data_IF_548185802190
#
_entry.id   IF_548185802190
#
_cell.length_a   1.000
_cell.length_b   1.000
_cell.length_c   1.000
_cell.angle_alpha   90.00
_cell.angle_beta   90.00
_cell.angle_gamma   90.00
#
_symmetry.space_group_name_H-M   'P 1'
#
loop_
_entity.id
_entity.type
_entity.pdbx_description
1 polymer ?
#
# COMPACT_ATOMS: atom_id res chain seq x y z
N UNK A 1 -5.28 -15.22 8.92
CA UNK A 1 -5.60 -14.05 8.97
C UNK A 1 -5.74 -13.14 8.38
N UNK A 2 -7.01 -13.58 7.83
CA UNK A 2 -7.54 -12.65 6.42
C UNK A 2 -8.28 -11.23 6.68
N UNK A 3 -8.09 -10.39 7.91
CA UNK A 3 -8.92 -9.60 8.44
C UNK A 3 -9.04 -8.25 7.66
N UNK A 4 -8.50 -8.59 6.32
CA UNK A 4 -8.14 -7.09 5.37
C UNK A 4 -9.10 -7.40 3.92
N UNK A 5 -9.88 -8.02 3.96
CA UNK A 5 -10.71 -8.62 2.99
C UNK A 5 -12.04 -9.14 3.04
N UNK A 6 -13.19 -7.91 3.11
CA UNK A 6 -12.94 -6.46 2.35
C UNK A 6 -11.90 -5.31 2.91
N UNK A 7 -10.98 -4.89 2.58
CA UNK A 7 -10.88 -3.21 3.06
C UNK A 7 -11.63 -2.73 2.70
N UNK A 8 -12.57 -1.68 3.74
CA UNK A 8 -13.42 -0.96 3.65
C UNK A 8 -12.95 0.10 4.34
N UNK A 9 -12.61 1.67 3.64
CA UNK A 9 -12.52 2.80 4.39
C UNK A 9 -13.55 3.59 4.25
N UNK A 10 -13.52 4.57 5.28
CA UNK A 10 -15.09 5.70 5.09
C UNK A 10 -14.31 7.45 5.67
N UNK A 11 -15.23 8.26 4.66
CA UNK A 11 -14.90 9.23 5.27
C UNK A 11 -13.28 9.77 5.31
N UNK A 12 -12.48 9.08 4.44
CA UNK A 12 -11.09 9.90 4.26
C UNK A 12 -11.25 10.99 3.86
N UNK A 13 -10.97 12.18 4.10
CA UNK A 13 -10.15 13.35 3.79
C UNK A 13 -9.19 13.57 2.68
N UNK A 14 -9.18 13.96 1.31
CA UNK A 14 -8.22 13.79 0.48
C UNK A 14 -6.84 14.77 0.39
N UNK A 15 -7.49 16.13 1.22
CA UNK A 15 -6.74 16.78 1.73
C UNK A 15 -7.76 18.15 0.90
N UNK A 16 -8.04 19.20 1.44
CA UNK A 16 -8.39 20.79 0.76
C UNK A 16 -7.37 21.40 -0.13
N UNK A 17 -7.92 21.90 -1.15
CA UNK A 17 -6.73 22.83 -2.05
C UNK A 17 -7.64 23.63 -2.66
N UNK A 18 -6.99 25.46 -2.91
CA UNK A 18 -7.58 26.47 -3.04
C UNK A 18 -7.35 26.69 -4.79
N UNK A 19 -8.17 27.53 -5.37
CA UNK A 19 -7.92 28.05 -6.47
C UNK A 19 -8.51 29.50 -7.06
N UNK A 20 -7.59 30.28 -7.30
CA UNK A 20 -8.02 31.80 -7.15
C UNK A 20 -8.74 32.05 -9.07
N UNK A 21 -10.28 32.07 -8.83
CA UNK A 21 -10.29 32.37 -10.65
C UNK A 21 -11.28 33.65 -10.02
N UNK A 22 -11.19 34.87 -11.18
CA UNK A 22 -11.72 36.00 -11.43
C UNK A 22 -11.83 36.72 -10.01
N UNK A 23 -10.81 36.72 -8.95
CA UNK A 23 -10.36 37.35 -7.99
C UNK A 23 -11.22 37.19 -6.65
N UNK A 24 -11.96 35.83 -6.98
CA UNK A 24 -12.21 35.04 -6.01
C UNK A 24 -11.33 33.79 -5.60
N UNK A 25 -11.26 33.61 -4.47
CA UNK A 25 -10.33 32.30 -3.82
C UNK A 25 -11.71 31.31 -3.79
N UNK A 26 -11.61 29.94 -4.39
CA UNK A 26 -12.48 28.93 -3.83
C UNK A 26 -12.06 28.11 -3.63
N UNK A 27 -12.66 27.12 -2.43
CA UNK A 27 -12.01 25.42 -1.62
C UNK A 27 -12.75 24.72 -2.18
N UNK A 28 -11.87 24.02 -2.26
CA UNK A 28 -12.57 22.41 -2.58
C UNK A 28 -11.83 21.37 -1.69
N UNK A 29 -12.69 20.63 -0.67
CA UNK A 29 -12.61 19.95 -0.13
C UNK A 29 -13.15 18.25 -0.54
N UNK A 30 -11.58 18.06 -1.22
CA UNK A 30 -12.23 16.42 -1.62
C UNK A 30 -12.44 15.07 -0.88
N UNK A 31 -13.43 14.31 -0.70
CA UNK A 31 -13.67 13.48 0.22
C UNK A 31 -13.79 12.17 -0.08
N UNK A 32 -13.16 11.02 0.05
CA UNK A 32 -13.28 9.41 -0.51
C UNK A 32 -14.28 8.68 0.76
N UNK A 33 -15.34 9.18 0.91
CA UNK A 33 -16.54 8.71 1.32
C UNK A 33 -16.68 7.21 1.75
N UNK A 34 -16.55 6.34 0.71
CA UNK A 34 -16.41 5.11 0.84
C UNK A 34 -15.82 4.53 -0.36
N UNK A 35 -14.54 3.66 0.28
CA UNK A 35 -13.63 2.24 -0.10
C UNK A 35 -14.06 1.45 -0.25
N UNK A 36 -14.17 0.41 -0.57
CA UNK A 36 -14.58 -1.11 -0.64
C UNK A 36 -13.53 -1.62 -1.71
N UNK A 37 -12.59 -2.83 -1.02
CA UNK A 37 -11.83 -3.67 -2.14
C UNK A 37 -11.73 -4.55 -1.79
N UNK A 38 -12.30 -5.54 -2.43
CA UNK A 38 -11.98 -7.10 -2.27
C UNK A 38 -11.03 -7.95 -3.06
N UNK A 39 -11.10 -9.14 -2.71
CA UNK A 39 -10.23 -9.48 -3.24
C UNK A 39 -8.67 -9.99 -3.15
N UNK A 40 -8.53 -8.92 -2.21
CA UNK A 40 -7.17 -9.45 -1.52
C UNK A 40 -6.58 -10.46 -0.81
N UNK A 41 -7.50 -11.45 -0.75
CA UNK A 41 -6.88 -12.39 0.14
C UNK A 41 -6.47 -13.52 -1.35
N UNK A 42 -6.97 -12.59 -2.24
CA UNK A 42 -6.18 -13.55 -3.53
C UNK A 42 -4.08 -12.99 -3.91
N UNK A 43 -4.04 -11.88 -2.99
CA UNK A 43 -2.82 -11.43 -3.17
C UNK A 43 -2.00 -12.41 -2.13
N UNK A 44 -0.11 -12.78 -2.93
CA UNK A 44 0.31 -13.39 -2.68
C UNK A 44 1.81 -12.91 -2.26
N UNK A 45 2.42 -12.99 -1.26
CA UNK A 45 3.96 -12.28 -1.50
C UNK A 45 4.51 -13.60 -2.94
N UNK A 46 5.42 -13.28 -3.58
CA UNK A 46 5.57 -13.78 -5.10
C UNK A 46 7.68 -13.63 -4.26
N UNK A 47 7.85 -12.63 -4.04
CA UNK A 47 9.28 -13.04 -3.99
C UNK A 47 9.84 -12.00 -3.24
N UNK A 48 11.00 -11.32 -2.05
CA UNK A 48 11.03 -10.20 -1.48
C UNK A 48 13.23 -10.69 -1.73
N UNK A 49 13.35 -9.11 -2.50
CA UNK A 49 14.80 -9.15 -2.92
C UNK A 49 15.48 -8.13 -2.28
N UNK A 50 16.26 -7.85 -1.54
CA UNK A 50 17.46 -6.72 -1.30
C UNK A 50 18.10 -6.20 -2.61
N UNK A 51 17.48 -4.81 -2.81
CA UNK A 51 17.93 -4.44 -3.87
C UNK A 51 19.16 -3.42 -3.50
N UNK A 52 19.27 -3.24 -2.07
CA UNK A 52 21.17 -2.30 -1.79
C UNK A 52 20.62 -2.78 0.05
N UNK A 53 21.97 -2.34 0.41
CA UNK A 53 22.37 -2.30 1.94
C UNK A 53 20.85 -2.59 2.60
N UNK A 54 20.33 -1.23 2.53
CA UNK A 54 19.13 -0.91 3.32
C UNK A 54 17.67 -0.64 2.84
N UNK A 55 17.44 -1.79 1.48
CA UNK A 55 16.35 -1.42 0.80
C UNK A 55 16.17 -3.32 0.18
N UNK A 56 14.69 -3.44 0.44
CA UNK A 56 14.18 -4.74 0.42
C UNK A 56 12.95 -3.89 -0.84
N UNK A 57 13.03 -4.57 -2.19
CA UNK A 57 12.10 -5.09 -3.05
C UNK A 57 10.57 -6.21 -2.42
N UNK A 58 9.38 -5.63 -2.53
CA UNK A 58 8.56 -6.95 -2.06
C UNK A 58 7.80 -6.89 -3.34
N UNK A 59 7.53 -8.23 -4.11
CA UNK A 59 6.82 -8.55 -5.09
C UNK A 59 5.50 -9.44 -4.88
N UNK A 60 4.35 -9.00 -4.93
CA UNK A 60 3.06 -9.96 -4.78
C UNK A 60 2.60 -10.11 -5.76
N UNK A 61 1.79 -11.34 -6.11
CA UNK A 61 1.37 -11.77 -7.44
C UNK A 61 -0.24 -11.79 -6.80
N UNK A 62 -1.12 -11.78 -7.55
CA UNK A 62 -2.58 -12.12 -7.53
C UNK A 62 -3.00 -12.60 -8.67
N UNK A 63 -3.78 -13.80 -8.35
CA UNK A 63 -3.97 -15.25 -9.28
C UNK A 63 -5.69 -14.90 -9.16
N UNK A 64 -6.29 -14.17 -9.03
CA UNK A 64 -7.66 -13.23 -9.05
C UNK A 64 -7.87 -12.20 -9.45
N UNK A 65 -8.87 -11.77 -8.89
CA UNK A 65 -9.40 -10.23 -9.25
C UNK A 65 -9.34 -9.66 -8.14
N UNK A 66 -9.09 -8.48 -8.39
CA UNK A 66 -9.14 -7.24 -7.14
C UNK A 66 -10.57 -6.30 -7.80
N UNK A 67 -11.37 -6.06 -6.91
CA UNK A 67 -12.21 -5.40 -7.24
C UNK A 67 -12.12 -4.35 -6.25
N UNK A 68 -12.48 -2.73 -6.63
CA UNK A 68 -12.34 -1.58 -5.99
C UNK A 68 -13.79 -0.93 -6.52
N UNK A 69 -14.75 -0.91 -4.98
CA UNK A 69 -15.84 0.39 -5.35
C UNK A 69 -15.77 1.37 -4.54
N UNK A 70 -15.39 2.56 -5.44
CA UNK A 70 -15.41 3.76 -4.50
C UNK A 70 -16.47 5.02 -4.55
N UNK A 71 -16.71 6.04 -3.78
CA UNK A 71 -17.11 6.97 -3.62
C UNK A 71 -16.72 8.33 -3.56
N UNK A 72 -16.85 8.91 -4.24
CA UNK A 72 -15.70 9.89 -3.72
C UNK A 72 -16.48 11.54 -3.79
N UNK A 73 -16.87 12.43 -3.10
CA UNK A 73 -17.04 13.63 -3.50
C UNK A 73 -16.12 14.78 -3.27
N UNK A 74 -16.56 15.70 -3.90
CA UNK A 74 -16.27 17.45 -3.59
C UNK A 74 -16.68 18.40 -3.28
N UNK A 75 -16.86 18.65 -2.83
CA UNK A 75 -16.95 20.08 -1.84
C UNK A 75 -16.63 21.08 -1.91
N UNK A 76 -17.19 22.52 -2.84
CA UNK A 76 -17.08 23.33 -2.86
C UNK A 76 -17.60 24.39 -2.14
N UNK A 77 -16.45 25.10 -0.79
CA UNK A 77 -17.36 25.93 0.57
C UNK A 77 -17.86 26.86 0.10
N UNK A 78 -17.58 27.87 -0.44
CA UNK A 78 -18.09 29.28 -0.62
C UNK A 78 -19.49 29.16 -0.73
N UNK A 79 -20.01 27.66 -1.64
CA UNK A 79 -21.16 27.45 -2.13
C UNK A 79 -22.33 26.34 -1.29
N UNK A 80 -21.29 26.07 -0.56
CA UNK A 80 -21.98 24.73 -0.03
C UNK A 80 -22.42 23.93 -0.95
N UNK A 81 -22.07 24.12 -2.42
CA UNK A 81 -22.32 22.45 -3.41
C UNK A 81 -21.27 21.61 -3.28
N UNK A 82 -21.87 20.46 -3.46
CA UNK A 82 -21.07 19.16 -3.44
C UNK A 82 -21.45 17.88 -4.97
N UNK A 83 -20.35 17.77 -5.47
CA UNK A 83 -21.15 16.51 -6.21
C UNK A 83 -20.13 15.55 -6.28
N UNK A 84 -20.45 14.04 -6.38
CA UNK A 84 -20.21 12.82 -5.67
C UNK A 84 -20.29 12.15 -6.93
N UNK A 85 -19.19 11.23 -7.10
CA UNK A 85 -18.83 10.24 -8.25
C UNK A 85 -18.96 9.07 -7.82
N UNK A 86 -19.58 7.79 -8.10
CA UNK A 86 -19.29 6.44 -8.14
C UNK A 86 -17.97 5.63 -8.71
N UNK A 87 -17.43 5.15 -8.26
CA UNK A 87 -16.43 4.36 -9.13
C UNK A 87 -16.13 2.91 -9.16
N UNK A 88 -16.46 2.37 -9.77
CA UNK A 88 -16.55 0.52 -9.87
C UNK A 88 -15.35 0.04 -11.06
N UNK A 89 -14.48 -0.89 -10.59
CA UNK A 89 -13.42 -0.93 -11.14
C UNK A 89 -12.54 -2.79 -10.56
N UNK A 90 -12.67 -2.98 -12.01
CA UNK A 90 -11.84 -4.83 -11.29
C UNK A 90 -10.95 -4.85 -12.25
N UNK A 91 -9.83 -4.81 -11.18
CA UNK A 91 -8.53 -5.75 -11.89
C UNK A 91 -7.90 -7.05 -11.97
N UNK A 92 -7.70 -7.51 -13.44
CA UNK A 92 -7.49 -8.64 -13.77
C UNK A 92 -5.86 -9.50 -13.11
N UNK A 93 -5.90 -10.06 -12.49
CA UNK A 93 -4.26 -10.28 -11.93
C UNK A 93 -3.66 -9.48 -11.53
N UNK A 94 -3.44 -8.53 -10.59
CA UNK A 94 -3.01 -7.35 -10.42
C UNK A 94 -1.46 -7.96 -9.90
N UNK A 95 -0.69 -7.22 -9.85
CA UNK A 95 1.22 -7.42 -9.80
C UNK A 95 0.86 -6.04 -9.35
N UNK A 96 1.62 -6.18 -7.48
CA UNK A 96 1.85 -5.22 -6.81
C UNK A 96 3.64 -4.93 -6.56
N UNK A 97 4.35 -4.52 -7.06
CA UNK A 97 6.08 -4.51 -6.16
C UNK A 97 6.00 -2.92 -5.48
N UNK A 98 6.59 -3.30 -4.54
CA UNK A 98 6.76 -2.06 -3.64
C UNK A 98 8.42 -2.42 -2.97
N UNK A 99 9.36 -1.29 -3.52
CA UNK A 99 10.46 -0.72 -2.88
C UNK A 99 10.31 0.00 -1.41
N UNK A 100 10.87 -0.43 -0.60
CA UNK A 100 10.62 -0.18 0.63
C UNK A 100 12.12 0.17 1.22
N UNK A 101 12.99 1.12 1.72
CA UNK A 101 14.06 1.27 2.62
C UNK A 101 13.55 0.77 3.79
N UNK A 102 14.15 0.20 4.48
CA UNK A 102 14.06 -0.80 5.83
C UNK A 102 15.35 0.22 6.75
N UNK A 103 15.28 0.69 7.64
CA UNK A 103 16.45 1.33 8.82
C UNK A 103 15.92 0.26 10.02
N UNK A 104 16.84 -0.90 10.14
CA UNK A 104 16.68 -1.82 11.39
C UNK A 104 17.53 -1.43 12.48
N UNK A 105 17.07 -1.48 13.49
CA UNK A 105 17.68 -1.71 15.30
C UNK A 105 18.99 -2.60 14.95
N UNK A 106 19.47 -2.27 15.21
CA UNK A 106 21.11 -3.50 15.44
C UNK A 106 20.76 -3.88 16.89
N UNK A 107 21.58 -5.09 16.72
CA UNK A 107 21.68 -5.68 18.78
C UNK A 107 23.05 -4.85 19.74
N UNK A 108 22.48 -4.46 20.60
CA UNK A 108 23.03 -3.87 21.66
C UNK A 108 24.89 -4.25 21.94
N UNK A 109 25.37 -3.67 22.12
CA UNK A 109 27.17 -4.28 21.91
C UNK A 109 27.06 -5.38 23.12
N UNK A 110 27.46 -6.50 22.69
CA UNK A 110 28.14 -7.66 23.75
C UNK A 110 26.42 -8.32 24.26
N UNK A 111 25.47 -7.89 24.07
CA UNK A 111 23.77 -8.71 23.94
C UNK A 111 24.05 -9.67 23.56
N UNK A 112 23.95 -10.92 24.52
CA UNK A 112 23.96 -12.45 24.42
C UNK A 112 22.72 -12.96 23.30
N UNK A 113 22.78 -13.79 22.76
CA UNK A 113 21.64 -14.02 22.21
C UNK A 113 20.91 -13.05 20.87
N UNK A 114 21.64 -12.17 20.29
CA UNK A 114 21.35 -10.66 19.62
C UNK A 114 22.14 -11.37 18.43
N UNK A 115 21.82 -11.04 17.15
CA UNK A 115 22.45 -11.17 15.92
C UNK A 115 21.80 -10.10 15.32
N UNK A 116 22.77 -9.85 14.36
CA UNK A 116 22.38 -8.45 13.42
C UNK A 116 21.81 -9.27 12.27
N UNK A 117 20.80 -8.63 11.81
CA UNK A 117 19.97 -8.87 10.43
C UNK A 117 21.04 -8.20 10.03
N UNK A 118 21.62 -9.06 8.37
CA UNK A 118 21.94 -8.95 7.31
C UNK A 118 21.72 -9.30 5.85
N UNK A 119 22.28 -8.62 4.61
CA UNK A 119 21.45 -8.77 3.87
C UNK A 119 21.30 -10.29 3.46
N UNK A 120 22.53 -11.01 3.91
CA UNK A 120 22.78 -12.68 3.43
C UNK A 120 21.74 -13.28 4.10
N UNK A 121 21.07 -13.44 5.71
CA UNK A 121 19.97 -13.44 6.22
C UNK A 121 18.58 -13.30 5.53
N UNK A 122 18.62 -12.00 4.70
CA UNK A 122 17.28 -12.05 4.04
C UNK A 122 17.41 -12.79 2.53
N UNK A 123 18.65 -12.76 1.82
CA UNK A 123 18.30 -13.84 0.88
C UNK A 123 18.41 -14.89 0.96
N UNK A 124 18.88 -15.64 2.28
CA UNK A 124 18.72 -17.19 2.37
C UNK A 124 17.59 -17.65 2.93
N UNK A 125 16.97 -17.10 3.74
CA UNK A 125 16.12 -16.98 3.83
C UNK A 125 14.47 -16.98 2.91
N UNK A 126 14.73 -15.85 1.75
CA UNK A 126 14.00 -15.89 0.62
C UNK A 126 14.25 -17.13 -0.22
N UNK A 127 15.28 -17.43 -0.62
CA UNK A 127 15.62 -18.89 -1.08
C UNK A 127 14.68 -20.24 -0.37
N UNK A 128 14.70 -20.09 0.75
CA UNK A 128 14.22 -21.22 1.80
C UNK A 128 12.35 -20.59 1.59
N UNK A 129 11.81 -19.54 1.12
CA UNK A 129 10.31 -19.63 0.66
C UNK A 129 9.51 -19.51 1.75
N UNK A 130 10.56 -18.83 2.48
CA UNK A 130 9.86 -18.16 4.57
C UNK A 130 10.13 -16.80 4.47
N UNK A 131 8.67 -16.15 3.43
CA UNK A 131 8.78 -14.98 3.43
C UNK A 131 8.05 -14.35 4.62
N UNK A 132 7.27 -14.74 5.12
CA UNK A 132 6.18 -14.96 6.37
C UNK A 132 6.80 -14.65 7.85
N UNK A 133 8.30 -15.73 7.40
CA UNK A 133 8.83 -15.20 9.06
C UNK A 133 9.70 -14.12 8.61
N UNK A 134 10.33 -13.97 7.49
CA UNK A 134 11.33 -12.71 7.43
C UNK A 134 10.25 -11.50 7.24
N UNK A 135 9.05 -11.39 7.53
CA UNK A 135 8.56 -9.90 7.05
C UNK A 135 7.99 -9.99 8.45
N UNK A 136 7.79 -10.96 9.47
CA UNK A 136 7.60 -10.63 10.86
C UNK A 136 8.92 -10.25 11.40
N UNK A 137 10.07 -10.77 10.79
CA UNK A 137 11.03 -10.71 11.67
C UNK A 137 11.40 -9.25 11.41
N UNK A 138 11.88 -8.55 10.31
CA UNK A 138 11.89 -7.07 9.56
C UNK A 138 10.69 -6.12 10.32
N UNK A 139 9.75 -6.49 10.56
CA UNK A 139 8.56 -5.67 11.20
C UNK A 139 8.87 -5.49 12.67
N UNK A 140 9.33 -6.74 13.49
CA UNK A 140 9.79 -6.76 15.09
C UNK A 140 10.71 -5.25 15.19
N UNK A 141 11.61 -5.54 13.83
CA UNK A 141 13.17 -4.45 14.13
C UNK A 141 13.23 -3.74 13.45
N UNK A 142 12.11 -3.48 13.13
CA UNK A 142 12.29 -1.87 11.61
C UNK A 142 12.36 -0.82 12.63
N UNK A 143 13.17 0.46 12.68
CA UNK A 143 13.28 1.43 12.98
C UNK A 143 12.72 2.57 12.68
N UNK A 144 12.50 2.41 11.08
CA UNK A 144 11.74 3.17 10.20
C UNK A 144 11.92 2.29 8.90
N UNK A 145 10.81 2.71 8.62
CA UNK A 145 10.41 2.34 6.77
C UNK A 145 10.18 3.22 6.31
N UNK A 146 10.50 3.32 5.06
CA UNK A 146 9.82 4.42 4.09
C UNK A 146 9.72 3.34 2.33
N UNK A 147 8.73 3.14 2.24
CA UNK A 147 8.00 3.24 0.89
C UNK A 147 8.37 4.18 -0.15
N UNK A 148 9.62 3.85 -1.06
CA UNK A 148 9.94 5.03 -1.98
C UNK A 148 9.21 4.97 -3.13
N UNK A 149 8.55 3.42 -3.54
CA UNK A 149 8.34 3.37 -4.81
C UNK A 149 7.17 2.26 -4.81
N UNK A 150 5.48 2.44 -5.00
CA UNK A 150 5.03 1.56 -4.79
C UNK A 150 4.32 1.39 -6.59
N UNK A 151 4.42 -0.05 -7.51
CA UNK A 151 3.84 0.10 -8.72
C UNK A 151 2.58 -1.10 -8.23
N UNK A 152 1.44 -0.44 -9.31
CA UNK A 152 0.57 -1.92 -9.39
C UNK A 152 0.63 -2.13 -11.19
N UNK A 153 0.57 -3.20 -11.79
CA UNK A 153 0.33 -3.89 -12.88
C UNK A 153 -0.65 -4.61 -12.91
N UNK A 154 -1.44 -4.57 -14.13
CA UNK A 154 -2.43 -5.87 -14.08
C UNK A 154 -2.69 -5.75 -15.62
N UNK A 155 -3.42 -7.22 -16.13
CA UNK A 155 -3.32 -7.99 -17.38
C UNK A 155 -4.56 -7.02 -17.91
N UNK A 156 -5.69 -6.66 -17.07
CA UNK A 156 -6.47 -5.53 -17.79
C UNK A 156 -7.38 -5.14 -16.86
N UNK A 157 -7.82 -4.02 -17.02
CA UNK A 157 -9.03 -3.18 -16.55
C UNK A 157 -10.29 -3.40 -16.69
N UNK A 158 -11.37 -3.62 -16.22
CA UNK A 158 -12.77 -3.45 -16.32
C UNK A 158 -13.73 -2.45 -15.75
N UNK A 159 -14.45 -2.12 -16.15
CA UNK A 159 -15.92 -1.77 -15.21
C UNK A 159 -16.58 -2.56 -14.41
N UNK A 160 -16.99 -2.76 -13.63
CA UNK A 160 -17.56 -3.38 -12.35
C UNK A 160 -19.27 -2.99 -12.71
N UNK A 161 -19.80 -3.85 -13.69
CA UNK A 161 -21.21 -3.53 -14.15
C UNK A 161 -21.67 -4.19 -13.07
#
# INVERSE_FOLDING_TARGET
>A
MNDYDPLVLENINLGTFSYSILGQDLTFTPMLDHLNVTGLANIVPEHINASSSNSIDLGAYCTGQVSIDATVSLTLEEIDASISVDVSLTLDKPVLSANVQVDMYGCAPGAPDCKDITLTTIEVAGVDGKYNTIMDLLLLRSKSAAVQTVALDFDSISSSD
#
